data_IF_849049181429
#
_entry.id   IF_849049181429
#
_cell.length_a   1.000
_cell.length_b   1.000
_cell.length_c   1.000
_cell.angle_alpha   90.00
_cell.angle_beta   90.00
_cell.angle_gamma   90.00
#
_symmetry.space_group_name_H-M   'P 1'
#
loop_
_entity.id
_entity.type
_entity.pdbx_description
1 polymer ?
#
# COMPACT_ATOMS: atom_id res chain seq x y z
N UNK A 1 11.05 -10.31 -6.83
CA UNK A 1 10.84 -8.72 -6.39
C UNK A 1 11.99 -8.05 -6.95
N UNK A 2 12.88 -8.28 -8.00
CA UNK A 2 13.51 -7.23 -8.43
C UNK A 2 12.63 -6.00 -9.47
N UNK A 3 11.42 -6.14 -9.95
CA UNK A 3 9.99 -5.29 -10.26
C UNK A 3 10.43 -4.04 -9.05
N UNK A 4 10.10 -4.05 -7.64
CA UNK A 4 9.39 -3.61 -6.93
C UNK A 4 10.25 -2.56 -5.93
N UNK A 5 11.88 -3.10 -6.27
CA UNK A 5 12.45 -1.80 -6.07
C UNK A 5 13.14 -0.82 -6.83
N UNK A 6 12.80 -1.31 -8.17
CA UNK A 6 12.91 -0.43 -9.62
C UNK A 6 12.28 0.71 -9.70
N UNK A 7 10.97 0.13 -9.86
CA UNK A 7 9.75 1.23 -9.75
C UNK A 7 10.12 2.03 -8.41
N UNK A 8 10.29 1.77 -7.34
CA UNK A 8 10.34 2.63 -6.21
C UNK A 8 11.47 3.84 -6.58
N UNK A 9 12.67 3.10 -7.07
CA UNK A 9 13.54 4.31 -7.29
C UNK A 9 13.69 4.35 -8.52
N UNK A 10 13.12 4.79 -9.50
CA UNK A 10 12.61 5.25 -10.65
C UNK A 10 11.61 6.38 -10.37
N UNK A 11 10.64 6.56 -9.35
CA UNK A 11 9.80 7.29 -8.31
C UNK A 11 10.67 8.34 -7.67
N UNK A 12 12.11 7.82 -6.84
CA UNK A 12 12.57 8.50 -6.11
C UNK A 12 13.56 9.76 -7.38
N UNK A 13 13.38 8.82 -8.22
CA UNK A 13 14.80 9.93 -9.26
C UNK A 13 14.14 10.84 -9.83
N UNK A 14 12.64 10.72 -10.45
CA UNK A 14 12.12 11.10 -11.51
C UNK A 14 11.70 12.49 -11.28
N UNK A 15 11.42 12.51 -9.72
CA UNK A 15 10.51 14.44 -9.07
C UNK A 15 9.29 14.14 -9.73
N UNK A 16 8.36 13.15 -10.29
CA UNK A 16 7.24 13.21 -10.50
C UNK A 16 6.58 13.00 -9.41
N UNK A 17 5.26 13.51 -9.06
CA UNK A 17 3.95 13.15 -8.11
C UNK A 17 2.87 12.36 -9.09
N UNK A 18 3.69 10.80 -9.08
CA UNK A 18 2.92 10.25 -10.07
C UNK A 18 1.61 9.67 -8.84
N UNK A 19 0.27 9.26 -10.10
CA UNK A 19 -0.55 9.21 -9.04
C UNK A 19 -0.62 7.97 -8.36
N UNK A 20 -1.56 8.25 -6.83
CA UNK A 20 -1.18 7.11 -6.15
C UNK A 20 -2.05 5.85 -6.79
N UNK A 21 -0.90 4.90 -6.44
CA UNK A 21 -1.31 3.27 -7.04
C UNK A 21 -1.70 2.79 -6.06
N UNK A 22 -2.12 1.42 -6.25
CA UNK A 22 -2.48 0.38 -5.40
C UNK A 22 -1.73 -0.60 -4.60
N UNK A 23 -0.39 -0.16 -4.93
CA UNK A 23 1.05 -0.69 -4.66
C UNK A 23 1.46 0.33 -3.47
N UNK A 24 0.86 1.75 -3.84
CA UNK A 24 1.18 2.52 -2.63
C UNK A 24 0.19 2.66 -1.34
N UNK A 25 -1.01 2.44 -1.57
CA UNK A 25 -2.10 1.82 -0.75
C UNK A 25 -1.68 0.69 -0.16
N UNK A 26 -1.13 -0.71 -0.59
CA UNK A 26 -0.69 -1.74 -0.50
C UNK A 26 0.93 -1.44 0.77
N UNK A 27 1.78 -0.82 0.62
CA UNK A 27 2.70 -0.08 1.14
C UNK A 27 2.18 0.61 2.48
N UNK A 28 1.64 1.27 2.30
CA UNK A 28 0.32 2.13 3.53
C UNK A 28 0.00 0.77 4.28
N UNK A 29 -0.11 -0.02 4.05
CA UNK A 29 -1.31 -0.52 4.58
C UNK A 29 -0.12 -1.84 5.70
N UNK A 30 0.81 -1.78 4.92
CA UNK A 30 2.23 -2.37 5.21
C UNK A 30 3.19 -1.78 5.97
N UNK A 31 3.02 -0.85 6.65
CA UNK A 31 3.86 0.35 6.94
C UNK A 31 5.28 0.42 6.14
N UNK A 32 5.52 0.45 5.39
CA UNK A 32 6.79 0.31 4.10
C UNK A 32 7.23 1.87 3.51
N UNK A 33 6.10 2.81 4.12
CA UNK A 33 6.25 4.00 3.42
C UNK A 33 7.07 5.20 4.10
N UNK A 34 7.26 6.00 3.46
CA UNK A 34 8.24 7.17 4.14
C UNK A 34 7.30 7.89 5.01
N UNK A 35 7.44 9.23 5.87
CA UNK A 35 6.14 9.51 6.27
C UNK A 35 6.03 10.68 5.07
N UNK A 36 6.79 10.88 4.60
CA UNK A 36 6.07 11.96 3.09
C UNK A 36 5.35 11.32 2.47
N UNK A 37 5.49 9.75 1.85
CA UNK A 37 4.95 9.45 0.69
C UNK A 37 3.88 8.84 1.99
N UNK A 38 3.33 8.30 3.25
CA UNK A 38 2.48 8.07 3.89
C UNK A 38 1.34 9.33 4.10
N UNK A 39 2.11 10.76 4.26
CA UNK A 39 1.10 11.65 4.42
C UNK A 39 0.59 11.96 2.82
N UNK A 40 1.25 11.80 1.78
CA UNK A 40 0.52 11.88 0.75
C UNK A 40 -0.82 11.07 0.39
N UNK A 41 -0.14 9.61 0.54
CA UNK A 41 -1.27 8.61 0.40
C UNK A 41 -2.56 8.79 1.05
N UNK A 42 -2.37 9.31 2.47
CA UNK A 42 -3.36 9.51 3.58
C UNK A 42 -4.38 10.52 2.87
N UNK A 43 -3.72 11.79 2.58
CA UNK A 43 -4.30 12.69 1.67
C UNK A 43 -4.85 12.24 0.72
N UNK A 44 -4.36 11.43 -0.36
CA UNK A 44 -5.25 11.22 -1.51
C UNK A 44 -6.45 10.49 -0.76
N UNK A 45 -6.54 9.49 -0.38
CA UNK A 45 -7.51 8.36 0.31
C UNK A 45 -8.83 9.16 0.38
N UNK A 46 -8.81 10.27 1.53
CA UNK A 46 -8.92 11.47 1.91
C UNK A 46 -10.36 12.25 1.12
N UNK A 47 -9.58 12.19 0.44
CA UNK A 47 -10.27 12.85 -0.88
C UNK A 47 -11.20 12.05 -2.01
N UNK A 48 -10.97 10.67 -2.17
CA UNK A 48 -10.99 10.00 -2.79
C UNK A 48 -11.78 8.93 -2.47
N UNK A 49 -12.96 8.35 -2.83
CA UNK A 49 -13.70 8.11 -2.14
C UNK A 49 -13.41 6.18 -2.47
N UNK A 50 -13.62 6.18 -4.05
CA UNK A 50 -12.87 5.13 -4.75
C UNK A 50 -11.78 4.56 -4.16
N UNK A 51 -10.89 5.49 -4.08
CA UNK A 51 -9.41 4.96 -3.10
C UNK A 51 -9.51 4.56 -1.36
N UNK A 52 -10.33 5.23 -0.89
CA UNK A 52 -10.94 4.55 0.01
C UNK A 52 -11.40 3.46 0.39
N UNK A 53 -12.14 3.02 -0.23
CA UNK A 53 -12.71 1.73 -0.26
C UNK A 53 -11.95 0.93 -0.50
N UNK A 54 -10.79 1.01 -1.86
CA UNK A 54 -9.96 0.29 -2.09
C UNK A 54 -9.01 -0.08 -0.89
N UNK A 55 -8.65 0.81 -0.43
CA UNK A 55 -7.91 0.80 0.96
C UNK A 55 -8.64 -0.11 1.98
N UNK A 56 -10.04 -0.01 2.26
CA UNK A 56 -10.37 -1.02 3.76
C UNK A 56 -10.67 -2.19 2.60
N UNK A 57 -11.08 -2.75 1.35
CA UNK A 57 -10.60 -4.09 0.65
C UNK A 57 -9.68 -4.71 1.22
N UNK A 58 -7.77 -3.91 0.61
CA UNK A 58 -6.52 -4.54 1.07
C UNK A 58 -6.52 -4.76 2.25
N UNK A 59 -7.44 -3.98 3.56
CA UNK A 59 -6.87 -4.37 4.80
C UNK A 59 -7.51 -5.65 5.33
N UNK A 60 -9.01 -5.88 4.76
CA UNK A 60 -9.69 -7.04 5.05
C UNK A 60 -8.86 -8.16 4.08
N UNK A 61 -8.40 -8.31 3.36
CA UNK A 61 -7.81 -9.33 2.27
C UNK A 61 -6.67 -9.75 3.39
N UNK A 62 -5.78 -8.70 3.50
CA UNK A 62 -4.56 -9.08 4.50
C UNK A 62 -4.59 -9.52 5.92
N UNK A 63 -5.80 -9.13 5.96
CA UNK A 63 -6.53 -9.73 7.80
C UNK A 63 -6.79 -11.21 7.42
N UNK A 64 -7.22 -11.44 6.42
CA UNK A 64 -8.12 -12.54 6.37
C UNK A 64 -7.04 -13.33 5.88
N UNK A 65 -6.03 -13.21 4.90
CA UNK A 65 -4.54 -13.90 4.87
C UNK A 65 -3.58 -13.96 6.15
N UNK A 66 -3.62 -13.75 7.39
CA UNK A 66 -3.05 -14.03 8.20
C UNK A 66 -4.09 -14.52 9.14
N UNK A 67 -5.17 -14.24 8.94
CA UNK A 67 -6.03 -15.66 9.84
C UNK A 67 -5.96 -16.63 9.52
N UNK A 68 -5.75 -16.79 8.23
CA UNK A 68 -5.47 -18.11 7.28
C UNK A 68 -4.28 -18.77 7.92
N UNK A 69 -3.40 -17.93 7.12
CA UNK A 69 -1.45 -18.20 7.98
C UNK A 69 -1.76 -18.55 9.67
N UNK A 70 -2.01 -18.43 10.21
CA UNK A 70 -2.16 -18.30 11.86
C UNK A 70 -2.72 -19.81 11.92
N UNK A 71 -4.10 -20.07 11.39
CA UNK A 71 -4.86 -21.23 11.13
C UNK A 71 -4.23 -22.58 10.78
N UNK A 72 -3.39 -22.24 9.88
CA UNK A 72 -2.81 -23.21 9.03
C UNK A 72 -1.66 -23.74 10.09
N UNK A 73 -0.66 -22.59 10.12
CA UNK A 73 0.28 -23.45 11.07
C UNK A 73 0.07 -23.55 12.76
N UNK A 74 -1.03 -23.64 13.00
CA UNK A 74 -1.27 -25.00 14.52
C UNK A 74 -1.78 -25.94 14.11
N UNK A 75 -1.88 -26.65 12.42
CA UNK A 75 -2.47 -27.94 11.95
C UNK A 75 -1.22 -28.44 11.57
#
# INVERSE_FOLDING_TARGET
MLTLLFLRYMRTKMGQHLPVTDFDIQALIDHELSQEDEKRVKAFLKTNACAQKRYNDLKEQKALIQKWANNSFFH
#
